data_IF_504686921239
#
_entry.id   IF_504686921239
#
_cell.length_a   1.000
_cell.length_b   1.000
_cell.length_c   1.000
_cell.angle_alpha   90.00
_cell.angle_beta   90.00
_cell.angle_gamma   90.00
#
_symmetry.space_group_name_H-M   'P 1'
#
loop_
_entity.id
_entity.type
_entity.pdbx_description
1 polymer ?
#
# COMPACT_ATOMS: atom_id res chain seq x y z
N UNK A 1 8.01 -3.62 18.64
CA UNK A 1 8.97 -5.07 18.71
C UNK A 1 8.13 -6.09 17.64
N UNK A 2 9.28 -6.14 17.06
CA UNK A 2 9.24 -7.18 16.35
C UNK A 2 9.38 -8.62 16.31
N UNK A 3 9.27 -9.82 15.38
CA UNK A 3 9.48 -11.48 15.95
C UNK A 3 11.08 -11.86 15.45
N UNK A 4 12.08 -10.89 15.61
CA UNK A 4 13.19 -11.16 15.69
C UNK A 4 14.06 -11.44 16.81
N UNK A 5 14.56 -12.66 17.47
CA UNK A 5 14.99 -12.66 18.43
C UNK A 5 15.79 -13.80 18.92
N UNK A 6 16.95 -13.62 19.47
CA UNK A 6 17.92 -14.30 20.30
C UNK A 6 17.32 -15.46 20.84
N UNK A 7 17.29 -16.92 20.71
CA UNK A 7 17.47 -18.14 21.11
C UNK A 7 17.90 -19.16 21.10
N UNK A 8 18.75 -19.44 22.40
CA UNK A 8 19.92 -20.22 22.83
C UNK A 8 21.17 -19.60 22.07
N UNK A 9 21.03 -18.26 21.68
CA UNK A 9 22.63 -17.19 21.25
C UNK A 9 22.22 -17.34 19.78
N UNK A 10 21.33 -17.77 18.59
CA UNK A 10 20.92 -18.10 17.33
C UNK A 10 20.23 -16.95 17.62
N UNK A 11 19.80 -16.26 16.19
CA UNK A 11 19.30 -15.37 15.99
C UNK A 11 18.04 -15.80 14.96
N UNK A 12 16.56 -15.31 15.24
CA UNK A 12 15.77 -16.11 14.40
C UNK A 12 14.87 -15.11 13.73
N UNK A 13 14.50 -15.18 13.19
CA UNK A 13 12.78 -14.84 12.68
C UNK A 13 12.05 -15.51 12.95
N UNK A 14 11.15 -15.39 13.68
CA UNK A 14 10.01 -16.16 14.22
C UNK A 14 10.80 -17.45 14.94
N UNK A 15 10.48 -18.21 14.32
CA UNK A 15 11.13 -19.65 14.73
C UNK A 15 12.13 -20.24 13.87
N UNK A 16 12.45 -19.23 12.61
CA UNK A 16 13.44 -19.93 11.79
C UNK A 16 15.20 -19.31 12.07
N UNK A 17 15.72 -20.15 12.56
CA UNK A 17 17.05 -19.42 12.64
C UNK A 17 17.63 -18.39 11.20
N UNK A 18 18.47 -17.59 11.11
CA UNK A 18 18.56 -16.44 10.16
C UNK A 18 19.84 -17.31 9.46
N UNK A 19 20.66 -17.54 10.12
CA UNK A 19 21.72 -18.37 9.43
C UNK A 19 21.15 -19.82 8.53
N UNK A 20 20.26 -20.53 9.41
CA UNK A 20 19.53 -21.88 8.06
C UNK A 20 19.12 -20.79 6.82
N UNK A 21 18.29 -19.50 6.39
CA UNK A 21 18.35 -18.94 6.12
C UNK A 21 18.87 -18.60 5.10
N UNK A 22 20.32 -17.61 5.44
CA UNK A 22 22.00 -17.57 4.99
C UNK A 22 22.26 -18.58 4.01
N UNK A 23 22.30 -19.88 4.75
CA UNK A 23 22.57 -21.12 3.98
C UNK A 23 22.33 -21.78 2.83
N UNK A 24 21.19 -21.15 3.01
CA UNK A 24 20.06 -21.91 1.87
C UNK A 24 19.94 -20.56 0.22
N UNK A 25 19.63 -19.56 1.11
CA UNK A 25 19.41 -18.62 -0.21
C UNK A 25 20.89 -17.41 -0.25
N UNK A 26 21.78 -17.37 0.44
CA UNK A 26 22.88 -16.67 0.33
C UNK A 26 22.55 -15.40 1.08
N UNK A 27 23.63 -14.77 0.79
CA UNK A 27 23.84 -13.31 1.24
C UNK A 27 24.17 -12.28 0.42
N UNK A 28 24.03 -11.12 0.20
CA UNK A 28 22.88 -10.18 1.90
C UNK A 28 21.72 -11.09 1.07
N UNK A 29 20.77 -10.84 1.98
CA UNK A 29 19.13 -11.41 1.97
C UNK A 29 18.40 -10.61 2.96
N UNK A 30 17.35 -10.05 2.56
CA UNK A 30 16.54 -9.64 3.27
C UNK A 30 15.09 -10.22 3.62
N UNK A 31 15.17 -10.36 5.50
CA UNK A 31 14.38 -11.40 5.52
C UNK A 31 13.34 -10.66 6.21
N UNK A 32 11.67 -10.95 5.90
CA UNK A 32 11.18 -10.24 6.37
C UNK A 32 10.05 -11.35 7.28
N UNK A 33 9.00 -11.09 8.43
CA UNK A 33 8.34 -11.99 9.49
C UNK A 33 7.37 -11.47 8.97
N UNK A 34 6.29 -12.55 8.95
CA UNK A 34 4.58 -12.20 8.32
C UNK A 34 4.04 -11.84 9.88
N UNK A 35 4.31 -12.58 10.96
CA UNK A 35 3.62 -12.27 12.34
C UNK A 35 3.93 -10.75 12.23
N UNK A 36 5.00 -10.26 12.22
CA UNK A 36 5.75 -8.80 12.42
C UNK A 36 4.83 -8.06 11.43
N UNK A 37 4.49 -8.14 10.70
CA UNK A 37 3.39 -7.40 9.41
C UNK A 37 2.19 -7.35 9.98
N UNK A 38 2.11 -8.69 10.19
CA UNK A 38 0.07 -8.83 10.81
C UNK A 38 -0.05 -8.58 12.27
N UNK A 39 0.70 -8.63 13.08
CA UNK A 39 0.91 -7.65 14.47
C UNK A 39 0.43 -6.06 13.89
N UNK A 40 1.34 -5.61 13.37
CA UNK A 40 1.44 -3.79 13.07
C UNK A 40 0.00 -3.85 12.28
N UNK A 41 -0.36 -4.89 11.89
CA UNK A 41 -1.49 -4.20 11.24
C UNK A 41 -3.05 -4.32 11.94
N UNK A 42 -2.64 -4.90 12.69
CA UNK A 42 -3.18 -5.16 14.16
C UNK A 42 -3.87 -3.93 14.72
N UNK A 43 -2.28 -3.62 15.26
CA UNK A 43 -1.98 -1.99 15.95
C UNK A 43 -2.43 -1.49 15.22
N UNK A 44 -2.35 -1.31 14.46
CA UNK A 44 -3.09 0.09 13.81
C UNK A 44 -3.91 0.59 13.43
N UNK A 45 -4.69 -0.99 13.48
CA UNK A 45 -6.32 -0.98 13.43
C UNK A 45 -6.91 -0.73 14.47
N UNK A 46 -6.67 -1.83 15.33
CA UNK A 46 -7.08 -1.42 16.71
C UNK A 46 -6.95 0.06 17.35
N UNK A 47 -6.15 0.40 16.82
CA UNK A 47 -6.10 1.95 17.57
C UNK A 47 -6.55 3.49 16.90
N UNK A 48 -7.48 2.49 16.13
CA UNK A 48 -8.32 3.32 15.29
C UNK A 48 -9.70 2.88 15.83
N UNK A 49 -9.76 2.18 16.50
CA UNK A 49 -11.08 1.51 17.21
C UNK A 49 -12.50 1.90 17.10
N UNK A 50 -12.04 3.61 17.19
CA UNK A 50 -13.62 4.71 17.81
C UNK A 50 -13.73 4.98 16.35
N UNK A 51 -13.40 4.92 14.98
CA UNK A 51 -13.49 4.95 14.03
C UNK A 51 -14.25 4.43 13.25
N UNK A 52 -15.45 4.69 13.02
CA UNK A 52 -16.82 4.25 12.08
C UNK A 52 -16.04 3.92 10.95
N UNK A 53 -15.88 2.68 10.68
CA UNK A 53 -15.51 1.80 9.25
C UNK A 53 -14.16 2.57 8.81
N UNK A 54 -12.92 2.71 9.03
CA UNK A 54 -11.48 3.10 8.86
C UNK A 54 -11.35 2.05 7.63
N UNK A 55 -11.10 3.51 6.28
CA UNK A 55 -10.34 2.74 5.24
C UNK A 55 -9.22 2.61 5.49
N UNK A 56 -8.53 1.59 4.95
CA UNK A 56 -6.54 1.35 5.70
C UNK A 56 -5.77 1.00 4.53
N UNK A 57 -5.49 2.19 3.98
CA UNK A 57 -4.90 1.70 2.53
C UNK A 57 -3.03 1.61 2.84
N UNK A 58 -2.09 0.59 3.08
CA UNK A 58 -1.04 0.80 3.03
C UNK A 58 0.05 1.58 2.11
N UNK A 59 0.93 2.18 2.19
CA UNK A 59 1.30 2.72 1.66
C UNK A 59 2.51 2.02 0.78
N UNK A 60 2.30 1.69 -0.50
CA UNK A 60 3.09 0.30 -1.25
C UNK A 60 4.52 0.97 -1.67
N UNK A 61 4.79 2.01 -1.88
CA UNK A 61 6.26 2.64 -1.72
C UNK A 61 7.46 1.84 -0.55
N UNK A 62 6.65 2.05 0.48
CA UNK A 62 7.45 1.54 1.93
C UNK A 62 8.22 -0.15 1.55
N UNK A 63 7.21 -0.90 1.03
CA UNK A 63 7.87 -2.33 0.39
C UNK A 63 6.95 -3.04 -0.61
N UNK A 64 7.17 -2.57 -1.75
CA UNK A 64 6.20 -3.33 -2.81
C UNK A 64 6.09 -4.85 -3.01
N UNK A 65 6.97 -5.44 -2.07
CA UNK A 65 7.25 -6.90 -2.60
C UNK A 65 6.06 -7.31 -2.25
N UNK A 66 5.56 -8.54 -3.14
CA UNK A 66 4.21 -9.37 -4.02
C UNK A 66 4.10 -9.97 -2.11
N UNK A 67 4.62 -10.44 -1.38
CA UNK A 67 4.26 -11.53 -0.54
C UNK A 67 3.78 -10.69 0.88
N UNK A 68 4.52 -9.35 1.02
CA UNK A 68 4.38 -8.63 1.97
C UNK A 68 3.05 -7.80 1.70
N UNK A 69 2.63 -7.38 0.41
CA UNK A 69 1.64 -6.69 0.35
C UNK A 69 0.08 -7.64 0.13
N UNK A 70 0.19 -8.83 0.13
CA UNK A 70 -0.37 -10.40 -0.05
C UNK A 70 -0.80 -10.64 1.41
N UNK A 71 -0.07 -10.15 2.50
CA UNK A 71 -0.18 -10.67 3.91
C UNK A 71 -1.24 -9.63 4.59
N UNK A 72 -0.78 -8.14 3.82
CA UNK A 72 -1.58 -7.16 4.47
C UNK A 72 -2.94 -6.60 3.75
N UNK A 73 -2.96 -7.41 2.32
CA UNK A 73 -4.46 -7.98 1.54
C UNK A 73 -5.48 -8.59 2.71
N UNK A 74 -4.25 -9.97 3.22
CA UNK A 74 -5.40 -11.00 3.76
C UNK A 74 -5.78 -10.37 5.54
N UNK A 75 -4.96 -9.34 5.77
CA UNK A 75 -4.99 -8.33 7.50
C UNK A 75 -6.12 -7.33 6.78
N UNK A 76 -7.17 -7.47 5.55
CA UNK A 76 -7.89 -6.29 5.37
C UNK A 76 -7.38 -5.18 4.57
N UNK A 77 -5.97 -4.97 4.20
CA UNK A 77 -5.86 -3.45 3.92
C UNK A 77 -5.96 -3.20 2.69
N UNK A 78 -6.26 -1.89 2.04
CA UNK A 78 -6.02 -1.15 0.90
C UNK A 78 -4.37 -1.28 0.28
N UNK A 79 -4.58 -0.30 -0.73
CA UNK A 79 -3.30 0.06 -0.90
C UNK A 79 -2.93 1.84 -1.17
N UNK A 80 -2.24 2.34 -0.48
CA UNK A 80 -1.60 3.98 -1.45
C UNK A 80 -0.80 3.73 -1.73
N UNK A 81 -1.07 3.93 -3.76
CA UNK A 81 -0.23 4.03 -4.34
C UNK A 81 0.62 4.86 -5.08
N UNK A 82 1.37 5.46 -5.38
CA UNK A 82 1.96 6.68 -5.96
C UNK A 82 2.75 6.69 -7.52
N UNK A 83 2.05 5.11 -8.49
CA UNK A 83 2.15 5.13 -9.52
C UNK A 83 1.64 3.47 -10.23
N UNK A 84 1.53 3.84 -12.03
CA UNK A 84 0.80 2.11 -12.33
C UNK A 84 1.57 1.25 -12.08
N UNK A 85 2.98 1.44 -11.75
CA UNK A 85 4.01 -0.14 -11.05
C UNK A 85 3.38 -0.58 -9.46
N UNK A 86 2.70 0.22 -8.87
CA UNK A 86 2.63 0.27 -8.18
C UNK A 86 0.98 -0.18 -7.91
N UNK A 87 0.12 0.24 -8.72
CA UNK A 87 -1.36 -0.18 -9.12
C UNK A 87 -0.89 -1.76 -9.74
N UNK A 88 -0.71 -1.83 -10.36
CA UNK A 88 -0.02 -3.00 -10.54
C UNK A 88 0.19 -4.40 -9.69
N UNK A 89 1.08 -3.72 -8.54
CA UNK A 89 1.75 -5.01 -7.43
C UNK A 89 0.48 -5.10 -6.45
N UNK A 90 -0.22 -4.09 -6.81
CA UNK A 90 -1.31 -3.90 -5.26
C UNK A 90 -2.51 -4.71 -5.66
N UNK A 91 -2.79 -4.95 -7.19
CA UNK A 91 -3.78 -5.66 -7.85
C UNK A 91 -3.00 -7.48 -7.94
N UNK A 92 -2.39 -7.88 -8.14
CA UNK A 92 -0.89 -8.85 -8.47
C UNK A 92 -1.35 -9.46 -6.60
N UNK A 93 -1.22 -8.70 -6.07
CA UNK A 93 -0.93 -9.13 -4.44
C UNK A 93 -2.54 -9.51 -3.96
N UNK A 94 -3.67 -9.09 -4.78
CA UNK A 94 -5.15 -9.62 -4.56
C UNK A 94 -5.83 -8.05 -3.42
N UNK A 95 -5.30 -7.34 -3.63
CA UNK A 95 -6.26 -5.67 -3.03
C UNK A 95 -7.09 -5.42 -3.92
N UNK A 96 -8.25 -5.71 -3.39
CA UNK A 96 -9.99 -4.70 -4.23
C UNK A 96 -8.96 -3.94 -5.00
N UNK A 97 -9.95 -3.35 -5.75
CA UNK A 97 -9.16 -2.04 -6.41
C UNK A 97 -10.12 -0.73 -6.09
N UNK A 98 -11.31 -0.98 -5.14
CA UNK A 98 -12.45 -0.48 -4.61
C UNK A 98 -11.46 0.62 -3.20
N UNK A 99 -10.62 -0.78 -2.98
CA UNK A 99 -9.72 -0.21 -1.97
C UNK A 99 -8.71 0.69 -2.15
N UNK A 100 -8.29 0.52 -3.13
CA UNK A 100 -6.96 1.09 -3.78
C UNK A 100 -7.24 2.89 -3.70
N UNK A 101 -6.12 3.78 -3.22
CA UNK A 101 -6.04 5.32 -3.48
C UNK A 101 -4.78 5.32 -4.33
N UNK A 102 -4.90 6.58 -5.08
CA UNK A 102 -3.70 6.87 -6.15
C UNK A 102 -3.14 8.14 -5.65
N UNK A 103 -1.91 8.39 -4.76
CA UNK A 103 -1.47 9.58 -4.88
C UNK A 103 -0.24 9.92 -5.73
N UNK A 104 0.57 10.76 -5.14
CA UNK A 104 1.54 11.30 -6.12
C UNK A 104 1.50 13.02 -7.27
N UNK A 105 2.53 13.23 -6.74
CA UNK A 105 2.47 14.72 -7.98
C UNK A 105 2.60 14.60 -9.48
N UNK A 106 2.86 13.57 -9.70
CA UNK A 106 2.78 13.51 -10.85
C UNK A 106 2.62 12.05 -11.71
N UNK A 107 1.58 11.91 -11.58
CA UNK A 107 0.37 11.04 -12.31
C UNK A 107 0.51 10.90 -14.07
N UNK A 108 0.67 10.51 -14.93
CA UNK A 108 0.60 10.43 -16.16
C UNK A 108 -0.79 10.36 -16.66
N UNK A 109 -0.82 10.41 -17.71
CA UNK A 109 -2.45 10.10 -18.59
C UNK A 109 -2.51 8.71 -18.73
N UNK A 110 -1.38 8.07 -19.06
CA UNK A 110 -1.37 6.44 -19.02
C UNK A 110 -2.05 5.70 -17.77
N UNK A 111 -1.36 6.37 -15.97
CA UNK A 111 -1.57 6.09 -15.41
C UNK A 111 -2.93 5.88 -14.68
N UNK A 112 -3.18 7.53 -15.01
CA UNK A 112 -4.88 7.38 -14.71
C UNK A 112 -6.08 7.02 -15.58
N UNK A 113 -5.67 6.70 -16.73
CA UNK A 113 -6.66 5.93 -17.37
C UNK A 113 -6.35 4.22 -17.19
N UNK A 114 -5.08 3.74 -16.72
CA UNK A 114 -4.94 2.53 -16.08
C UNK A 114 -5.74 2.58 -14.44
N UNK A 115 -5.72 3.25 -13.43
CA UNK A 115 -6.76 3.53 -12.67
C UNK A 115 -7.97 3.41 -12.85
N UNK A 116 -8.81 4.49 -13.55
CA UNK A 116 -10.07 4.48 -13.74
C UNK A 116 -10.44 2.79 -14.74
N UNK A 117 -9.79 2.07 -15.77
CA UNK A 117 -9.75 0.84 -15.88
C UNK A 117 -9.64 0.22 -14.67
N UNK A 118 -9.40 -0.12 -13.61
CA UNK A 118 -9.14 -1.18 -12.60
C UNK A 118 -10.19 -0.60 -11.53
N UNK A 119 -11.19 0.64 -11.69
CA UNK A 119 -11.77 0.80 -11.13
C UNK A 119 -11.59 0.84 -9.75
N UNK A 120 -10.28 1.97 -9.42
CA UNK A 120 -9.98 2.12 -8.05
C UNK A 120 -10.86 2.93 -7.15
N UNK A 121 -10.72 3.06 -6.00
CA UNK A 121 -11.49 3.57 -4.55
C UNK A 121 -11.41 5.38 -5.00
N UNK A 122 -10.13 5.87 -5.34
CA UNK A 122 -10.00 7.04 -5.25
C UNK A 122 -8.94 7.70 -5.92
N UNK A 123 -8.81 8.85 -6.34
CA UNK A 123 -7.42 9.67 -7.14
C UNK A 123 -7.37 10.55 -5.58
N UNK A 124 -6.23 11.06 -5.16
CA UNK A 124 -5.77 12.24 -4.62
C UNK A 124 -5.47 12.75 -5.57
N UNK A 125 -5.93 14.13 -6.03
CA UNK A 125 -5.46 15.08 -6.69
C UNK A 125 -4.60 16.75 -6.16
N UNK A 126 -3.60 16.47 -6.33
CA UNK A 126 -2.27 17.43 -5.79
C UNK A 126 -2.42 18.66 -6.89
N UNK A 127 -2.60 18.98 -8.11
CA UNK A 127 -2.78 19.66 -8.73
C UNK A 127 -3.96 20.15 -10.01
N UNK A 128 -4.53 21.20 -9.91
CA UNK A 128 -5.48 21.36 -10.80
C UNK A 128 -5.52 20.99 -12.04
N UNK A 129 -4.33 20.70 -12.77
CA UNK A 129 -4.57 20.34 -14.38
C UNK A 129 -4.72 18.74 -13.93
N UNK A 130 -4.31 18.06 -13.09
CA UNK A 130 -4.25 16.62 -13.12
C UNK A 130 -5.97 16.53 -12.74
N UNK A 131 -6.67 17.34 -12.06
CA UNK A 131 -8.11 17.02 -11.90
C UNK A 131 -8.92 16.97 -13.52
N UNK A 132 -8.29 18.25 -14.05
CA UNK A 132 -8.72 18.46 -15.55
C UNK A 132 -8.83 17.33 -15.95
N UNK A 133 -7.44 16.69 -16.20
CA UNK A 133 -7.11 15.56 -17.00
C UNK A 133 -7.92 14.32 -16.78
N UNK A 134 -8.17 13.88 -15.32
CA UNK A 134 -8.87 13.09 -14.67
C UNK A 134 -10.55 12.91 -15.19
N UNK A 135 -10.96 14.49 -14.77
CA UNK A 135 -12.65 14.53 -15.47
C UNK A 135 -12.70 14.56 -16.85
N UNK A 136 -11.28 15.13 -17.57
CA UNK A 136 -11.79 14.36 -19.25
C UNK A 136 -11.66 13.39 -19.46
N UNK A 137 -11.20 12.47 -18.90
CA UNK A 137 -10.75 10.71 -19.42
C UNK A 137 -12.01 9.93 -18.87
N UNK A 138 -12.69 10.62 -17.63
CA UNK A 138 -13.64 10.05 -17.00
C UNK A 138 -14.81 10.47 -17.83
N UNK A 139 -14.85 11.63 -18.37
CA UNK A 139 -16.16 11.92 -19.01
C UNK A 139 -16.47 11.58 -20.28
N UNK A 140 -14.91 10.86 -21.00
CA UNK A 140 -15.22 10.44 -22.48
C UNK A 140 -15.05 8.82 -22.53
N UNK A 141 -15.12 8.03 -21.08
CA UNK A 141 -15.57 7.25 -20.61
C UNK A 141 -17.10 6.64 -20.43
N UNK A 142 -17.77 8.40 -19.96
CA UNK A 142 -19.23 8.06 -19.38
C UNK A 142 -19.48 7.79 -17.98
N UNK A 143 -18.16 7.96 -17.32
CA UNK A 143 -17.84 7.38 -16.29
C UNK A 143 -17.70 8.88 -14.89
N UNK A 144 -17.62 8.77 -13.80
CA UNK A 144 -17.85 9.57 -12.66
C UNK A 144 -16.43 9.21 -11.99
N UNK A 145 -14.96 10.23 -12.07
CA UNK A 145 -13.78 9.79 -11.39
C UNK A 145 -14.14 10.08 -9.64
N UNK A 146 -13.34 9.08 -8.84
CA UNK A 146 -13.41 9.16 -7.25
C UNK A 146 -12.45 10.11 -6.99
N UNK A 147 -12.35 11.55 -6.58
CA UNK A 147 -11.37 12.13 -6.38
C UNK A 147 -11.56 12.63 -5.25
N UNK A 148 -10.11 13.00 -4.26
CA UNK A 148 -10.21 14.30 -3.67
C UNK A 148 -9.03 15.16 -3.55
N UNK A 149 -9.17 16.62 -3.00
CA UNK A 149 -7.88 17.45 -3.41
C UNK A 149 -6.94 17.28 -1.83
N UNK A 150 -5.92 17.28 -2.12
CA UNK A 150 -4.59 17.03 -1.44
C UNK A 150 -4.50 18.81 -0.92
N UNK A 151 -4.60 18.54 0.07
CA UNK A 151 -4.74 20.05 0.88
C UNK A 151 -3.63 19.99 2.12
N UNK A 152 -2.86 21.23 1.92
CA UNK A 152 -1.59 21.30 2.79
C UNK A 152 -2.34 22.43 4.12
N UNK A 153 -2.48 21.44 5.27
CA UNK A 153 -2.92 22.44 6.53
C UNK A 153 -2.01 23.40 6.66
N UNK A 154 -2.78 24.71 7.10
CA UNK A 154 -2.11 25.66 8.00
C UNK A 154 -1.67 25.56 9.20
N UNK A 155 -0.57 24.38 9.75
CA UNK A 155 -0.22 23.70 10.86
C UNK A 155 1.24 25.11 10.97
N UNK A 156 1.51 25.84 12.10
CA UNK A 156 2.62 26.17 12.66
C UNK A 156 3.56 25.43 13.24
N UNK A 157 5.29 25.66 12.35
CA UNK A 157 6.04 24.18 12.77
C UNK A 157 6.43 24.42 13.92
#
# INVERSE_FOLDING_TARGET
MDHFSLKNGTLHCEDVPLARIAAEVGTPVYVYSQATLTRHAEVFRSGLGEVAHPHLAFAVKANPNLAVLRVLARAGYGADIVSGGELARALAAGMAPGDIVFSGVGKTRGELEAALAAGIGQVNIELEEEGRVLGALAAARGETAHAVLRVNPDVDA
#
